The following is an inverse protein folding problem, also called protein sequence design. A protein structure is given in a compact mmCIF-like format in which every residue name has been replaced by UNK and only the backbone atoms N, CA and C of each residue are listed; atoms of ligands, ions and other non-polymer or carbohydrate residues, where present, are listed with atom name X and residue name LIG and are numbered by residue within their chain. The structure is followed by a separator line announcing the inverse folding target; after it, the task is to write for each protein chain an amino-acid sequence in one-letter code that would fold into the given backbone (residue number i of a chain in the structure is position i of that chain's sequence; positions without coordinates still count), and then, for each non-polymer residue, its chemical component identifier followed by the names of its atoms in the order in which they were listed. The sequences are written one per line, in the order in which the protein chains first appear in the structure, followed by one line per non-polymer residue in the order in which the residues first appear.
data_IF_677549227342
#
_entry.id   IF_677549227342
#
_cell.length_a   1.000
_cell.length_b   1.000
_cell.length_c   1.000
_cell.angle_alpha   90.00
_cell.angle_beta   90.00
_cell.angle_gamma   90.00
#
_symmetry.space_group_name_H-M   'P 1'
#
loop_
_entity.id
_entity.type
_entity.pdbx_description
1 polymer ?
#
# COMPACT_ATOMS: atom_id res chain seq x y z
N UNK A 1 9.17 -3.24 -19.77
CA UNK A 1 8.00 -2.50 -19.82
C UNK A 1 7.22 -2.35 -18.67
N UNK A 2 7.47 -1.52 -17.31
CA UNK A 2 6.85 -1.29 -15.87
C UNK A 2 5.72 -1.05 -16.60
N UNK A 3 5.13 -2.32 -15.46
CA UNK A 3 3.31 -1.93 -15.62
C UNK A 3 2.72 -0.97 -14.97
N UNK A 4 1.67 -0.28 -15.78
CA UNK A 4 1.18 1.20 -15.02
C UNK A 4 0.00 0.94 -13.94
N UNK A 5 -0.16 0.92 -12.92
CA UNK A 5 -1.28 0.43 -12.32
C UNK A 5 -2.68 1.75 -12.53
N UNK A 6 -2.84 0.98 -13.63
CA UNK A 6 -4.06 1.84 -14.20
C UNK A 6 -5.13 2.72 -13.75
N UNK A 7 -5.77 2.22 -12.00
CA UNK A 7 -6.53 2.45 -11.65
C UNK A 7 -6.36 3.68 -10.70
N UNK A 8 -5.03 4.18 -10.75
CA UNK A 8 -4.99 5.04 -9.80
C UNK A 8 -3.93 6.52 -10.46
N UNK A 9 -3.55 5.97 -11.61
CA UNK A 9 -2.48 7.14 -12.38
C UNK A 9 -1.30 7.40 -12.16
N UNK A 10 -0.76 6.66 -11.49
CA UNK A 10 0.74 7.00 -10.41
C UNK A 10 1.61 5.71 -11.43
N UNK A 11 3.38 6.55 -11.88
CA UNK A 11 4.23 5.38 -11.86
C UNK A 11 4.66 5.23 -10.57
N UNK A 12 4.73 3.43 -10.64
CA UNK A 12 5.51 3.14 -8.84
C UNK A 12 7.20 2.29 -9.60
N UNK A 13 7.99 2.89 -9.66
CA UNK A 13 8.89 2.54 -10.43
C UNK A 13 9.54 1.63 -9.20
N UNK A 14 9.07 0.40 -9.16
CA UNK A 14 9.62 -0.77 -8.67
C UNK A 14 10.47 -1.40 -9.50
N UNK A 15 11.84 -1.44 -8.92
CA UNK A 15 12.89 -2.32 -9.82
C UNK A 15 12.60 -4.15 -8.62
N UNK A 16 12.17 -4.83 -9.40
CA UNK A 16 11.84 -6.22 -9.37
C UNK A 16 13.13 -7.23 -9.26
N UNK A 17 14.06 -6.97 -8.60
CA UNK A 17 15.54 -7.75 -8.35
C UNK A 17 15.41 -8.20 -7.14
N UNK A 18 15.13 -9.32 -6.75
CA UNK A 18 15.54 -9.77 -5.51
C UNK A 18 14.67 -9.70 -4.44
N UNK A 19 15.30 -10.17 -2.83
CA UNK A 19 14.35 -9.91 -1.89
C UNK A 19 14.07 -8.66 -1.12
N UNK A 20 14.15 -7.93 -2.03
CA UNK A 20 14.24 -6.03 -1.99
C UNK A 20 12.26 -5.71 -2.40
N UNK A 21 11.72 -6.70 -2.73
CA UNK A 21 10.66 -6.85 -3.70
C UNK A 21 9.59 -6.00 -2.66
N UNK A 22 9.30 -6.62 -1.42
CA UNK A 22 8.55 -5.87 -0.37
C UNK A 22 9.10 -4.25 -0.07
N UNK A 23 10.38 -4.86 0.40
CA UNK A 23 10.49 -3.03 0.61
C UNK A 23 10.58 -1.77 -0.48
N UNK A 24 10.82 -2.00 -1.90
CA UNK A 24 10.80 -1.41 -2.45
C UNK A 24 9.38 -1.20 -2.98
N UNK A 25 8.44 -1.94 -2.78
CA UNK A 25 6.68 -1.75 -2.93
C UNK A 25 6.63 -1.15 -1.79
N UNK A 26 7.14 -1.22 -0.41
CA UNK A 26 6.72 -0.47 0.94
C UNK A 26 7.33 1.57 0.25
N UNK A 27 8.59 1.31 0.07
CA UNK A 27 9.33 2.88 -0.11
C UNK A 27 8.28 3.55 -1.57
N UNK A 28 8.05 2.75 -2.18
CA UNK A 28 7.63 3.62 -3.38
C UNK A 28 6.40 4.00 -3.52
N UNK A 29 5.52 2.99 -2.41
CA UNK A 29 4.05 3.70 -1.92
C UNK A 29 4.40 4.86 -1.30
N UNK A 30 5.45 4.85 -0.35
CA UNK A 30 5.18 5.91 1.01
C UNK A 30 5.67 6.82 0.02
N UNK A 31 6.45 6.89 -0.46
CA UNK A 31 7.01 8.06 -1.58
C UNK A 31 5.49 8.77 -2.86
N UNK A 32 5.06 7.97 -3.17
CA UNK A 32 3.94 8.74 -3.88
C UNK A 32 3.00 9.24 -3.24
N UNK A 33 2.31 8.54 -1.35
CA UNK A 33 1.64 9.11 -0.99
C UNK A 33 2.73 10.39 -0.15
N UNK A 34 3.64 10.48 0.27
CA UNK A 34 4.45 11.69 -0.08
C UNK A 34 4.77 13.02 -0.99
N UNK A 35 4.67 12.31 -2.28
CA UNK A 35 5.11 13.54 -3.16
C UNK A 35 3.40 13.92 -3.58
N UNK A 36 2.38 13.57 -2.82
CA UNK A 36 0.97 13.75 -3.40
C UNK A 36 0.33 13.27 -4.47
N UNK A 37 1.09 12.28 -5.09
CA UNK A 37 0.62 11.25 -6.10
C UNK A 37 -0.72 10.51 -5.49
N UNK A 38 -0.30 9.84 -4.85
CA UNK A 38 -1.72 9.43 -3.97
C UNK A 38 -2.05 10.23 -2.81
N UNK A 39 -3.35 10.67 -3.33
CA UNK A 39 -3.83 11.62 -2.38
C UNK A 39 -4.50 11.25 -0.96
N UNK A 40 -4.36 12.05 0.63
CA UNK A 40 -5.42 11.23 1.54
C UNK A 40 -6.01 10.99 1.33
N UNK A 41 -7.09 9.83 1.60
CA UNK A 41 -8.77 9.40 1.45
C UNK A 41 -8.25 8.49 0.28
N UNK A 42 -7.45 8.32 -0.51
CA UNK A 42 -7.40 7.59 -1.76
C UNK A 42 -7.51 5.86 -1.73
N UNK A 43 -8.30 5.33 -2.23
CA UNK A 43 -8.70 3.85 -1.64
C UNK A 43 -7.68 2.86 -2.58
N UNK A 44 -6.83 2.18 -1.76
CA UNK A 44 -5.73 1.73 -2.75
C UNK A 44 -6.50 0.27 -3.45
N UNK A 45 -6.01 -0.59 -4.19
CA UNK A 45 -6.35 -1.81 -4.56
C UNK A 45 -6.33 -2.77 -3.75
N UNK A 46 -7.32 -4.05 -3.31
CA UNK A 46 -6.88 -4.90 -2.58
C UNK A 46 -5.46 -5.57 -2.90
N UNK A 47 -5.04 -6.03 -1.97
CA UNK A 47 -3.62 -7.02 -2.15
C UNK A 47 -3.67 -7.96 -3.05
N UNK A 48 -4.65 -8.76 -3.91
CA UNK A 48 -4.47 -9.51 -4.44
C UNK A 48 -4.94 -8.95 -6.44
N UNK A 49 -5.55 -7.94 -6.64
CA UNK A 49 -5.27 -7.36 -7.51
C UNK A 49 -3.72 -6.38 -7.65
N UNK A 50 -3.23 -5.68 -6.87
CA UNK A 50 -2.36 -5.26 -6.73
C UNK A 50 -1.60 -6.16 -7.10
N UNK A 51 -1.37 -7.55 -6.38
CA UNK A 51 -0.44 -8.99 -6.78
C UNK A 51 -0.81 -9.02 -8.38
N UNK A 52 -1.57 -9.34 -8.64
CA UNK A 52 -1.60 -9.58 -10.41
C UNK A 52 -1.19 -8.71 -11.18
N UNK A 53 -1.18 -7.30 -10.64
CA UNK A 53 -1.37 -6.06 -11.65
C UNK A 53 0.49 -6.06 -11.74
N UNK A 54 1.17 -6.42 -10.43
CA UNK A 54 2.46 -6.54 -10.76
C UNK A 54 3.03 -7.42 -10.89
N UNK A 55 2.64 -9.08 -10.99
CA UNK A 55 3.15 -10.10 -11.63
C UNK A 55 4.15 -10.60 -10.01
N UNK A 56 3.71 -10.05 -8.56
CA UNK A 56 4.36 -10.78 -7.62
C UNK A 56 3.45 -11.16 -6.13
N UNK A 57 3.98 -11.79 -5.28
CA UNK A 57 3.10 -12.80 -4.37
C UNK A 57 2.40 -11.93 -3.89
N UNK A 58 1.09 -12.30 -3.25
CA UNK A 58 -0.29 -11.74 -2.64
C UNK A 58 0.66 -11.65 -1.44
N UNK A 59 1.29 -12.33 -0.34
CA UNK A 59 1.85 -12.36 0.63
C UNK A 59 2.83 -11.09 0.90
N UNK A 60 3.50 -10.79 0.18
CA UNK A 60 4.49 -9.52 -0.42
C UNK A 60 3.83 -8.58 -0.23
N UNK A 61 2.62 -8.31 -0.91
CA UNK A 61 1.91 -7.39 -1.07
C UNK A 61 1.08 -6.70 0.03
N UNK A 62 0.59 -7.87 1.16
CA UNK A 62 -0.44 -7.42 2.16
C UNK A 62 0.87 -7.35 3.24
N UNK A 63 2.35 -7.83 3.35
CA UNK A 63 3.33 -7.59 4.22
C UNK A 63 3.28 -6.09 4.12
N UNK A 64 3.88 -5.45 3.01
CA UNK A 64 3.84 -4.15 1.95
C UNK A 64 2.75 -3.08 2.85
N UNK A 65 1.25 -3.34 2.57
CA UNK A 65 0.74 -2.81 3.30
C UNK A 65 0.08 -2.68 4.70
N UNK A 66 0.78 -3.73 5.24
CA UNK A 66 0.95 -3.96 6.97
C UNK A 66 1.96 -3.02 7.45
N UNK A 67 2.82 -3.07 6.47
CA UNK A 67 4.10 -1.92 6.97
C UNK A 67 4.03 -0.44 7.04
N UNK A 68 2.75 -0.11 5.80
CA UNK A 68 2.67 0.94 5.68
C UNK A 68 1.51 1.74 6.55
N UNK A 69 0.63 0.18 7.09
CA UNK A 69 -0.02 1.07 7.88
C UNK A 69 0.60 0.58 9.67
N UNK A 70 1.19 0.00 9.61
CA UNK A 70 2.18 0.12 11.11
C UNK A 70 2.66 1.32 10.79
N UNK A 71 3.49 2.11 10.16
CA UNK A 71 3.51 3.24 9.84
C UNK A 71 2.76 4.69 9.64
N UNK A 72 1.54 4.40 9.69
CA UNK A 72 0.67 5.39 9.60
C UNK A 72 0.13 5.81 8.06
N UNK A 73 0.55 5.33 6.56
CA UNK A 73 0.50 5.41 5.52
C UNK A 73 -0.38 5.18 5.28
N UNK A 74 -0.94 4.06 5.76
CA UNK A 74 -2.16 3.25 5.00
C UNK A 74 -3.06 2.96 6.50
N UNK A 75 -4.54 3.20 5.94
CA UNK A 75 -5.21 2.69 7.25
C UNK A 75 -6.07 1.74 6.75
N UNK A 76 -6.54 0.20 7.28
CA UNK A 76 -7.07 -0.75 6.51
C UNK A 76 -8.06 -1.28 7.44
N UNK A 77 -9.34 -0.66 6.87
CA UNK A 77 -10.62 -0.90 7.69
C UNK A 77 -11.21 -2.35 7.21
N UNK A 78 -11.87 -3.22 8.40
CA UNK A 78 -12.03 -4.21 7.89
C UNK A 78 -13.46 -4.08 7.24
N UNK A 79 -13.65 -4.92 5.84
CA UNK A 79 -15.12 -4.83 4.95
C UNK A 79 -14.79 -3.45 3.70
N UNK A 80 -13.96 -2.31 4.34
CA UNK A 80 -13.62 -1.36 3.30
C UNK A 80 -12.84 -1.05 2.31
N UNK A 81 -11.63 -2.10 2.23
CA UNK A 81 -10.21 -1.86 1.88
C UNK A 81 -9.61 -1.00 2.36
N UNK A 82 -8.26 -1.03 1.67
CA UNK A 82 -7.05 -0.13 2.18
C UNK A 82 -7.18 1.13 1.67
N UNK A 83 -7.14 2.28 2.74
CA UNK A 83 -7.22 3.54 1.92
C UNK A 83 -5.91 4.27 2.82
N UNK A 84 -5.30 5.52 1.53
CA UNK A 84 -4.28 6.28 2.39
C UNK A 84 -5.19 7.34 3.27
N UNK A 85 -4.13 6.78 4.31
CA UNK A 85 -4.27 8.00 5.45
C UNK A 85 -4.36 9.69 5.81
N UNK A 86 -5.74 9.71 6.27
CA UNK A 86 -5.64 11.41 5.74
C UNK A 86 -5.12 12.10 6.67
N UNK A 87 -4.49 11.64 7.61
CA UNK A 87 -3.59 12.42 8.25
C UNK A 87 -2.53 11.06 8.91
N UNK A 88 -1.37 11.97 9.00
CA UNK A 88 -0.20 11.21 10.15
C UNK A 88 -0.67 11.54 11.46
N UNK A 89 -1.68 10.78 11.87
CA UNK A 89 -2.43 10.57 13.46
C UNK A 89 -1.84 9.31 13.38
N UNK A 90 -1.07 9.09 14.17
CA UNK A 90 -0.51 8.33 15.88
C UNK A 90 -1.50 6.68 15.15
N UNK A 91 -0.26 5.63 15.34
CA UNK A 91 -1.08 4.34 15.20
C UNK A 91 -2.48 4.48 15.69
N UNK A 92 -2.98 3.77 15.01
CA UNK A 92 -4.36 2.86 15.53
C UNK A 92 -4.79 2.67 16.77
N UNK A 93 -5.27 2.99 17.51
CA UNK A 93 -5.64 2.14 18.79
C UNK A 93 -6.35 0.61 18.39
N UNK A 94 -5.73 -0.52 18.95
CA UNK A 94 -6.20 -1.76 19.47
C UNK A 94 -7.54 -1.64 18.63
N UNK A 95 -7.72 -1.95 17.75
CA UNK A 95 -9.30 -2.38 16.85
C UNK A 95 -9.21 -3.93 16.35
N UNK A 96 -8.67 -4.55 17.12
CA UNK A 96 -9.05 -6.31 17.42
C UNK A 96 -9.28 -6.80 18.72
N UNK A 97 -9.97 -6.01 19.41
CA UNK A 97 -10.71 -6.40 20.44
C UNK A 97 -11.68 -7.61 20.27
N UNK A 98 -11.24 -8.81 20.12
CA UNK A 98 -12.23 -9.90 19.54
C UNK A 98 -12.68 -10.31 21.16
N UNK A 99 -14.35 -9.97 21.43
CA UNK A 99 -14.51 -10.59 22.78
C UNK A 99 -14.63 -11.78 22.82
#
# INVERSE_FOLDING_TARGET
MARSWATLGVDLHLEPTGPGLRRGLTDALREAVRTGRLGPGTRLPSSRVLAADLGIARNTVADAYADLVAEGWLTARQGSGTRVADRVAAPPPEASARR
#
